data_IF_853428955442
#
_entry.id   IF_853428955442
#
_cell.length_a   1.000
_cell.length_b   1.000
_cell.length_c   1.000
_cell.angle_alpha   90.00
_cell.angle_beta   90.00
_cell.angle_gamma   90.00
#
_symmetry.space_group_name_H-M   'P 1'
#
loop_
_entity.id
_entity.type
_entity.pdbx_description
1 polymer ?
#
# COMPACT_ATOMS: atom_id res chain seq x y z
N UNK A 1 18.57 15.91 -1.49
CA UNK A 1 19.46 14.23 -2.18
C UNK A 1 19.49 13.21 -1.54
N UNK A 2 20.19 12.76 -0.46
CA UNK A 2 20.55 11.52 -0.09
C UNK A 2 18.88 11.56 1.06
N UNK A 3 18.73 12.15 1.40
CA UNK A 3 17.11 12.31 2.33
C UNK A 3 16.02 11.39 1.32
N UNK A 4 16.18 12.33 0.31
CA UNK A 4 14.87 11.68 -0.39
C UNK A 4 15.45 10.17 -0.88
N UNK A 5 16.46 9.87 -1.35
CA UNK A 5 17.14 8.82 -1.59
C UNK A 5 16.63 7.96 -0.87
N UNK A 6 16.85 8.28 0.62
CA UNK A 6 16.76 7.59 1.77
C UNK A 6 14.82 6.88 1.93
N UNK A 7 13.95 8.07 1.32
CA UNK A 7 12.60 7.89 1.69
C UNK A 7 11.98 7.25 0.33
N UNK A 8 13.13 7.06 -0.74
CA UNK A 8 12.66 6.27 -1.81
C UNK A 8 13.06 5.20 -1.74
N UNK A 9 14.18 4.97 -1.14
CA UNK A 9 14.61 3.35 -0.44
C UNK A 9 13.57 2.73 0.01
N UNK A 10 13.28 3.70 1.06
CA UNK A 10 12.28 3.16 2.49
C UNK A 10 11.10 2.46 1.71
N UNK A 11 10.49 3.68 0.75
CA UNK A 11 8.91 3.00 0.04
C UNK A 11 9.75 1.60 -0.91
N UNK A 12 10.79 1.41 -1.43
CA UNK A 12 11.41 0.26 -2.59
C UNK A 12 11.20 -1.07 -0.87
N UNK A 13 11.97 -0.85 0.16
CA UNK A 13 12.15 -1.55 0.80
C UNK A 13 10.60 -2.05 1.10
N UNK A 14 9.99 -1.64 1.21
CA UNK A 14 8.53 -2.10 1.64
C UNK A 14 7.65 -2.59 0.77
N UNK A 15 8.33 -2.75 -0.44
CA UNK A 15 7.56 -3.35 -1.45
C UNK A 15 6.50 -2.96 -2.10
N UNK A 16 6.49 -1.34 -1.92
CA UNK A 16 5.41 -0.57 -2.59
C UNK A 16 5.96 -0.16 -4.08
N UNK A 17 5.18 0.05 -5.17
CA UNK A 17 5.31 0.38 -6.43
C UNK A 17 5.22 1.93 -6.22
N UNK A 18 5.88 2.49 -6.94
CA UNK A 18 5.52 3.93 -7.46
C UNK A 18 5.08 4.06 -8.80
N UNK A 19 4.34 5.19 -8.58
CA UNK A 19 3.48 5.12 -9.90
C UNK A 19 4.74 5.85 -11.05
N UNK A 20 4.84 5.49 -12.13
CA UNK A 20 5.81 5.87 -13.51
C UNK A 20 5.32 6.77 -14.52
N UNK A 21 3.95 7.22 -13.94
CA UNK A 21 3.43 8.46 -14.52
C UNK A 21 3.85 9.80 -14.31
N UNK A 22 3.74 11.16 -15.12
CA UNK A 22 4.14 12.59 -14.51
C UNK A 22 4.02 12.86 -13.36
N UNK A 23 3.21 12.42 -12.38
CA UNK A 23 2.53 12.61 -10.91
C UNK A 23 3.64 12.20 -9.90
N UNK A 24 4.62 11.28 -10.23
CA UNK A 24 6.08 11.01 -9.49
C UNK A 24 6.44 12.13 -8.96
N UNK A 25 6.46 13.48 -9.47
CA UNK A 25 7.35 14.55 -9.25
C UNK A 25 6.53 15.18 -7.78
N UNK A 26 5.03 14.93 -8.68
CA UNK A 26 4.60 15.21 -7.26
C UNK A 26 4.80 14.66 -5.45
N UNK A 27 4.69 13.05 -6.08
CA UNK A 27 5.17 12.15 -4.93
C UNK A 27 6.73 12.40 -3.92
N UNK A 28 7.49 13.10 -5.33
CA UNK A 28 8.84 13.49 -4.31
C UNK A 28 8.74 14.67 -3.65
N UNK A 29 7.43 15.27 -3.79
CA UNK A 29 7.60 16.82 -2.71
C UNK A 29 6.53 15.96 -1.68
N UNK A 30 6.30 15.35 -1.67
CA UNK A 30 5.25 14.98 -0.54
C UNK A 30 6.18 14.57 0.77
N UNK A 31 5.62 14.58 1.49
CA UNK A 31 6.84 14.24 3.01
C UNK A 31 6.16 12.85 3.25
N UNK A 32 7.03 11.86 3.84
CA UNK A 32 7.16 10.80 3.90
C UNK A 32 6.24 9.83 4.88
N UNK A 33 5.24 10.66 5.58
CA UNK A 33 4.22 10.07 6.32
C UNK A 33 3.05 10.28 5.26
N UNK A 34 2.99 11.78 4.45
CA UNK A 34 1.92 11.09 3.28
C UNK A 34 1.83 10.05 2.08
N UNK A 35 2.97 9.62 1.74
CA UNK A 35 3.69 8.45 0.85
C UNK A 35 3.11 7.23 1.64
N UNK A 36 3.65 7.26 3.21
CA UNK A 36 3.22 5.72 3.68
C UNK A 36 1.71 5.88 3.27
N UNK A 37 0.81 6.97 3.79
CA UNK A 37 -0.45 7.08 4.04
C UNK A 37 -0.95 6.41 3.28
N UNK A 38 -0.77 7.34 1.75
CA UNK A 38 -0.86 6.97 0.31
C UNK A 38 -1.13 5.73 0.22
N UNK A 39 0.28 5.01 0.50
CA UNK A 39 0.42 3.52 -0.11
C UNK A 39 -0.40 2.42 1.08
N UNK A 40 -0.82 2.86 2.31
CA UNK A 40 -1.10 1.91 3.10
C UNK A 40 -2.72 1.96 2.83
N UNK A 41 -3.41 3.33 2.64
CA UNK A 41 -4.74 3.07 1.36
C UNK A 41 -4.75 1.93 0.31
N UNK A 42 -4.00 2.52 -0.39
CA UNK A 42 -3.98 1.51 -1.76
C UNK A 42 -3.61 -0.27 -1.36
N UNK A 43 -2.96 -0.14 -0.32
CA UNK A 43 -2.99 -1.98 0.16
C UNK A 43 -4.30 -1.95 0.66
N UNK A 44 -4.83 -1.83 1.69
CA UNK A 44 -5.68 -1.68 2.18
C UNK A 44 -7.45 -1.72 0.83
N UNK A 45 -7.42 -1.15 -0.28
CA UNK A 45 -8.34 -1.28 -1.19
C UNK A 45 -7.48 -2.33 -2.00
N UNK A 46 -6.61 -2.61 -2.10
CA UNK A 46 -6.59 -3.91 -2.99
C UNK A 46 -7.09 -5.58 -1.96
N UNK A 47 -6.39 -5.41 -1.26
CA UNK A 47 -7.08 -6.61 0.05
C UNK A 47 -8.76 -6.56 -0.58
N UNK A 48 -9.67 -4.99 0.11
CA UNK A 48 -10.91 -5.46 0.10
C UNK A 48 -11.58 -5.26 -1.42
N UNK A 49 -10.50 -5.14 -2.76
CA UNK A 49 -11.55 -5.50 -3.80
C UNK A 49 -11.30 -6.88 -3.90
N UNK A 50 -10.23 -7.39 -3.55
CA UNK A 50 -10.04 -9.38 -3.63
C UNK A 50 -11.15 -10.00 -2.64
N UNK A 51 -11.47 -9.27 -1.43
CA UNK A 51 -12.52 -9.85 -0.58
C UNK A 51 -14.10 -9.52 -1.53
N UNK A 52 -14.21 -8.75 -2.05
CA UNK A 52 -15.32 -8.22 -2.78
C UNK A 52 -15.59 -9.03 -3.68
N UNK A 53 -14.79 -9.45 -4.19
CA UNK A 53 -14.61 -10.77 -5.30
C UNK A 53 -14.87 -12.20 -4.60
N UNK A 54 -14.59 -12.47 -3.89
CA UNK A 54 -14.31 -13.55 -3.07
C UNK A 54 -15.74 -13.56 -2.77
N UNK A 55 -16.62 -12.32 -2.32
CA UNK A 55 -17.44 -12.57 -1.58
C UNK A 55 -19.32 -12.77 -3.10
N UNK A 56 -18.69 -11.93 -3.91
CA UNK A 56 -19.77 -11.95 -5.27
C UNK A 56 -19.63 -13.53 -6.00
N UNK A 57 -18.63 -14.54 -5.84
CA UNK A 57 -18.33 -15.41 -6.30
C UNK A 57 -18.04 -16.40 -5.91
N UNK A 58 -18.57 -16.76 -4.69
CA UNK A 58 -18.40 -17.82 -3.49
C UNK A 58 -18.11 -19.49 -4.68
N UNK A 59 -18.85 -19.57 -5.63
CA UNK A 59 -19.19 -20.47 -6.60
C UNK A 59 -18.05 -20.91 -7.35
N UNK A 60 -17.12 -19.67 -7.49
CA UNK A 60 -15.77 -19.58 -8.59
C UNK A 60 -14.65 -20.34 -7.85
N UNK A 61 -14.97 -21.75 -7.14
CA UNK A 61 -13.82 -22.40 -6.41
C UNK A 61 -11.65 -21.89 -6.43
N UNK A 62 -12.07 -21.80 -8.26
CA UNK A 62 -10.51 -21.55 -8.68
C UNK A 62 -10.19 -20.10 -8.52
N UNK A 63 -11.01 -19.60 -8.13
CA UNK A 63 -11.01 -17.73 -8.32
C UNK A 63 -10.91 -17.75 -6.78
N UNK A 64 -11.90 -18.20 -6.02
CA UNK A 64 -11.23 -17.77 -4.75
C UNK A 64 -9.92 -18.27 -3.99
N UNK A 65 -9.65 -19.72 -4.78
CA UNK A 65 -8.05 -20.25 -4.22
C UNK A 65 -6.79 -19.30 -4.55
N UNK A 66 -7.33 -18.77 -5.51
CA UNK A 66 -6.38 -17.82 -5.98
C UNK A 66 -6.34 -16.66 -5.29
N UNK A 67 -7.57 -15.84 -5.21
CA UNK A 67 -7.51 -14.85 -4.94
C UNK A 67 -6.98 -14.67 -3.37
N UNK A 68 -7.67 -15.90 -2.29
CA UNK A 68 -7.45 -15.56 -0.84
C UNK A 68 -6.12 -15.57 -0.01
N UNK A 69 -4.53 -15.69 -1.07
CA UNK A 69 -3.64 -15.54 -0.94
C UNK A 69 -3.13 -14.59 -0.93
N UNK A 70 -3.86 -13.32 -1.95
CA UNK A 70 -3.59 -11.95 -2.50
C UNK A 70 -3.82 -11.46 -1.13
N UNK A 71 -5.11 -11.59 -0.78
CA UNK A 71 -5.45 -10.82 0.29
C UNK A 71 -4.44 -10.45 1.63
N UNK A 72 -4.00 -11.80 1.96
CA UNK A 72 -3.39 -12.26 2.93
C UNK A 72 -2.11 -11.18 2.56
N UNK A 73 -1.09 -11.01 1.47
CA UNK A 73 -0.09 -10.61 0.79
C UNK A 73 -0.58 -8.87 1.19
N UNK A 74 -1.39 -8.49 0.77
CA UNK A 74 -1.81 -7.13 0.54
C UNK A 74 -2.24 -6.34 1.71
N UNK A 75 -3.05 -7.75 2.80
CA UNK A 75 -3.17 -7.18 4.13
C UNK A 75 -1.61 -7.26 4.95
N UNK A 76 -0.91 -8.04 4.67
CA UNK A 76 0.53 -8.26 4.98
C UNK A 76 1.23 -6.57 4.46
N UNK A 77 1.33 -5.95 3.52
CA UNK A 77 1.57 -5.00 2.73
C UNK A 77 1.24 -3.85 3.72
N UNK A 78 -0.43 -3.85 4.09
CA UNK A 78 -0.38 -2.86 5.02
C UNK A 78 -0.54 -2.74 6.41
N UNK A 79 0.15 -3.62 6.92
CA UNK A 79 0.27 -3.87 8.25
C UNK A 79 1.54 -3.61 8.44
N UNK A 80 2.66 -3.96 7.09
CA UNK A 80 3.90 -3.38 6.82
C UNK A 80 3.99 -1.94 7.10
N UNK A 81 3.57 -1.25 6.69
CA UNK A 81 3.30 0.85 6.61
C UNK A 81 2.68 1.00 8.07
N UNK A 82 1.64 0.46 8.51
CA UNK A 82 1.87 0.97 9.71
C UNK A 82 2.61 0.50 10.75
N UNK A 83 3.60 -0.71 10.54
CA UNK A 83 4.61 -0.64 11.17
C UNK A 83 6.01 0.55 11.54
N UNK A 84 5.83 0.68 9.75
CA UNK A 84 7.14 1.56 9.57
C UNK A 84 6.71 3.62 10.18
N UNK A 85 5.34 3.80 9.73
CA UNK A 85 4.75 4.52 10.47
C UNK A 85 4.92 4.46 12.00
N UNK A 86 4.75 3.16 12.86
CA UNK A 86 4.91 3.25 13.92
C UNK A 86 6.61 3.71 14.34
N UNK A 87 7.21 3.13 13.38
CA UNK A 87 8.52 3.14 14.07
C UNK A 87 9.41 4.58 13.52
N UNK A 88 8.77 5.87 13.18
CA UNK A 88 8.74 6.72 12.77
C UNK A 88 8.49 7.65 13.59
N UNK A 89 7.63 7.35 14.51
CA UNK A 89 6.41 8.09 14.99
C UNK A 89 5.53 9.16 14.45
N UNK A 90 5.42 8.66 13.26
CA UNK A 90 4.13 9.02 12.61
C UNK A 90 2.74 8.39 12.47
N UNK A 91 1.98 9.27 11.83
CA UNK A 91 0.76 8.55 12.42
C UNK A 91 -0.33 8.23 10.71
N UNK A 92 -0.90 7.57 10.86
CA UNK A 92 -1.55 7.18 9.63
C UNK A 92 -2.74 8.34 9.43
N UNK A 93 -2.50 9.09 8.56
CA UNK A 93 -3.07 9.93 7.72
C UNK A 93 -5.12 9.92 7.29
N UNK A 94 -5.73 10.53 6.79
CA UNK A 94 -6.92 10.42 6.37
C UNK A 94 -6.73 10.33 4.85
N UNK A 95 -7.21 9.14 4.48
CA UNK A 95 -7.53 8.99 2.87
C UNK A 95 -7.55 10.46 1.98
N UNK A 96 -6.41 10.17 1.10
CA UNK A 96 -6.85 11.35 0.00
C UNK A 96 -7.83 11.20 -1.07
N UNK A 97 -8.27 12.06 -1.69
CA UNK A 97 -8.98 11.83 -2.63
C UNK A 97 -8.54 12.21 -4.05
#
# INVERSE_FOLDING_TARGET
MEQESRELYTVRMLGLQLPTDPRWVNLAEMDLAEILTDHAYCEQKAATSCISLIQGYPDKEELVRELAPIVTEEWGHFRMVLSELDKRGLKLGLQRK
#
